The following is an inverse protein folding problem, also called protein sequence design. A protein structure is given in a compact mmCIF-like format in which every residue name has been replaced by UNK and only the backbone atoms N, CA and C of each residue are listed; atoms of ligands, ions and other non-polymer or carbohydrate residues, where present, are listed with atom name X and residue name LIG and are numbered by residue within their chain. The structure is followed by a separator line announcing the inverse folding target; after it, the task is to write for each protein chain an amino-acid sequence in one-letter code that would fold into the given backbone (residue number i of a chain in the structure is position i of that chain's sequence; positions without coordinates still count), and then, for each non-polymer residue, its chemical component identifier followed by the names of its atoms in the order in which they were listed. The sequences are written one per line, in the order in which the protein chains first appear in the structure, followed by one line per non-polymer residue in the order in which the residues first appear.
data_IF_652236741170
#
_entry.id   IF_652236741170
#
_cell.length_a   1.000
_cell.length_b   1.000
_cell.length_c   1.000
_cell.angle_alpha   90.00
_cell.angle_beta   90.00
_cell.angle_gamma   90.00
#
_symmetry.space_group_name_H-M   'P 1'
#
loop_
_entity.id
_entity.type
_entity.pdbx_description
1 polymer ?
#
# COMPACT_ATOMS: atom_id res chain seq x y z
N UNK A 1 11.34 2.77 -0.97
CA UNK A 1 11.34 1.65 -1.06
C UNK A 1 10.51 0.89 0.17
N UNK A 2 9.78 0.05 0.07
CA UNK A 2 9.41 -0.67 1.30
C UNK A 2 10.44 -2.13 0.78
N UNK A 3 10.90 -2.68 1.87
CA UNK A 3 11.57 -3.72 1.50
C UNK A 3 10.95 -5.24 2.21
N UNK A 4 10.76 -5.98 1.59
CA UNK A 4 10.28 -6.76 1.88
C UNK A 4 11.07 -7.91 3.03
N UNK A 5 10.48 -8.28 4.23
CA UNK A 5 11.03 -9.09 5.05
C UNK A 5 11.10 -10.89 4.43
N UNK A 6 10.69 -11.16 3.29
CA UNK A 6 10.76 -12.34 2.53
C UNK A 6 11.64 -12.17 1.76
N UNK A 7 12.85 -11.19 1.43
CA UNK A 7 13.53 -10.82 0.16
C UNK A 7 14.41 -11.61 0.32
N UNK A 8 15.26 -12.27 -0.39
CA UNK A 8 16.84 -13.04 -0.48
C UNK A 8 17.81 -12.02 -0.78
N UNK A 9 17.29 -10.73 -0.44
CA UNK A 9 18.81 -9.72 -0.79
C UNK A 9 19.02 -8.88 0.69
N UNK A 10 19.67 -9.54 1.09
CA UNK A 10 20.19 -9.06 2.88
C UNK A 10 19.89 -7.89 2.81
N UNK A 11 18.94 -7.29 4.07
CA UNK A 11 18.78 -5.61 4.05
C UNK A 11 20.13 -4.79 4.15
N UNK A 12 21.22 -5.15 4.94
CA UNK A 12 22.42 -4.64 4.94
C UNK A 12 23.16 -4.29 3.21
N UNK A 13 22.33 -5.17 2.70
CA UNK A 13 23.36 -5.51 1.26
C UNK A 13 22.27 -3.89 0.36
N UNK A 14 21.11 -3.93 0.70
CA UNK A 14 20.39 -2.90 0.13
C UNK A 14 20.85 -1.76 0.96
N UNK A 15 21.06 -1.73 1.90
CA UNK A 15 21.48 -0.37 2.98
C UNK A 15 22.88 0.17 1.93
N UNK A 16 23.76 -0.63 1.61
CA UNK A 16 25.04 -0.41 0.69
C UNK A 16 24.61 0.34 -0.52
N UNK A 17 23.48 -0.70 -1.37
CA UNK A 17 23.12 0.09 -2.24
C UNK A 17 23.11 1.72 -2.64
N UNK A 18 22.18 1.91 -1.75
CA UNK A 18 21.40 2.99 -1.84
C UNK A 18 21.57 3.96 -0.46
N UNK A 19 22.50 4.21 0.71
CA UNK A 19 22.84 4.09 1.34
C UNK A 19 21.65 6.16 2.20
N UNK A 20 21.26 6.82 1.13
CA UNK A 20 20.88 7.73 1.25
C UNK A 20 19.33 7.82 0.60
N UNK A 21 18.96 6.73 0.27
CA UNK A 21 17.29 6.36 -0.40
C UNK A 21 16.48 6.27 1.21
N UNK A 22 15.26 6.51 0.49
CA UNK A 22 14.49 6.19 2.05
C UNK A 22 13.80 5.23 1.55
N UNK A 23 13.73 4.24 2.95
CA UNK A 23 13.79 2.92 2.99
C UNK A 23 13.11 2.39 4.16
N UNK A 24 12.19 1.84 4.20
CA UNK A 24 11.32 1.25 5.37
C UNK A 24 11.20 -0.26 5.07
N UNK A 25 11.33 -0.87 6.48
CA UNK A 25 11.06 -2.54 6.30
C UNK A 25 9.87 -3.38 6.50
N UNK A 26 9.24 -3.87 5.49
CA UNK A 26 8.21 -4.39 6.01
C UNK A 26 8.57 -5.62 6.92
N UNK A 27 7.75 -6.06 7.64
CA UNK A 27 7.92 -7.12 8.81
C UNK A 27 6.53 -7.64 8.94
N UNK A 28 6.46 -9.08 9.19
CA UNK A 28 5.59 -9.88 9.56
C UNK A 28 6.16 -10.18 11.24
N UNK A 29 5.01 -10.28 12.09
CA UNK A 29 5.55 -10.76 13.32
C UNK A 29 5.68 -11.89 13.98
N UNK A 30 6.76 -12.55 14.09
CA UNK A 30 7.98 -13.70 14.56
C UNK A 30 8.04 -13.73 15.89
N UNK A 31 7.51 -15.02 16.86
CA UNK A 31 7.55 -15.61 17.99
C UNK A 31 8.29 -16.29 18.00
N UNK A 32 9.20 -16.47 19.12
CA UNK A 32 8.99 -15.83 20.17
C UNK A 32 9.33 -13.99 20.21
N UNK A 33 8.97 -13.27 20.41
CA UNK A 33 9.57 -11.82 20.89
C UNK A 33 11.12 -11.24 20.57
N UNK A 34 11.72 -12.21 21.33
CA UNK A 34 13.07 -12.28 21.13
C UNK A 34 14.12 -12.40 19.75
N UNK A 35 13.30 -13.08 18.94
CA UNK A 35 13.50 -13.19 17.33
C UNK A 35 12.82 -12.18 16.93
N UNK A 36 11.75 -11.58 17.03
CA UNK A 36 11.43 -10.50 16.12
C UNK A 36 12.19 -8.93 16.98
N UNK A 37 12.93 -8.88 18.49
CA UNK A 37 13.61 -7.70 18.37
C UNK A 37 14.84 -8.04 17.73
N UNK A 38 15.58 -9.00 17.63
CA UNK A 38 17.47 -9.30 16.90
C UNK A 38 16.45 -8.49 15.78
N UNK A 39 15.82 -9.07 14.61
CA UNK A 39 15.36 -8.41 13.47
C UNK A 39 15.36 -6.86 13.17
N UNK A 40 14.13 -6.45 14.26
CA UNK A 40 14.07 -4.94 14.39
C UNK A 40 15.91 -4.39 14.84
N UNK A 41 16.86 -5.02 15.54
CA UNK A 41 17.92 -4.19 15.98
C UNK A 41 19.00 -4.42 14.67
N UNK A 42 18.67 -5.19 13.86
CA UNK A 42 19.25 -5.16 12.70
C UNK A 42 18.88 -3.88 11.52
N UNK A 43 17.34 -4.05 11.50
CA UNK A 43 16.41 -2.96 10.74
C UNK A 43 17.28 -1.73 11.12
N UNK A 44 17.36 -1.09 12.36
CA UNK A 44 17.84 -0.18 12.87
C UNK A 44 18.91 0.27 12.90
N UNK A 45 20.00 -0.66 12.59
CA UNK A 45 21.10 -0.49 12.73
C UNK A 45 22.06 -0.15 10.96
N UNK A 46 20.51 -1.02 9.90
CA UNK A 46 20.73 -0.63 8.77
C UNK A 46 19.94 0.82 8.27
N UNK A 47 20.02 1.08 8.99
CA UNK A 47 19.27 2.95 8.77
C UNK A 47 17.70 2.77 8.20
N UNK A 48 17.00 2.25 8.53
CA UNK A 48 15.88 2.19 8.00
C UNK A 48 15.15 2.79 8.31
N UNK A 49 13.81 3.16 8.19
CA UNK A 49 12.92 4.66 8.70
C UNK A 49 11.87 4.42 9.48
N UNK A 50 11.35 2.92 8.86
CA UNK A 50 9.89 2.95 9.89
C UNK A 50 10.24 1.09 9.42
N UNK A 51 9.05 0.87 9.84
CA UNK A 51 8.16 -0.32 10.35
C UNK A 51 7.20 -0.39 9.63
N UNK A 52 6.75 -1.45 8.52
CA UNK A 52 5.94 -1.45 8.14
C UNK A 52 5.28 -3.21 8.54
N UNK A 53 4.26 -2.96 9.51
CA UNK A 53 3.61 -3.83 10.12
C UNK A 53 2.70 -4.66 9.04
N UNK A 54 2.85 -5.86 8.81
CA UNK A 54 1.53 -6.70 7.68
C UNK A 54 0.72 -7.33 8.58
N UNK A 55 -0.50 -6.67 8.92
CA UNK A 55 -1.48 -7.65 9.55
C UNK A 55 -2.45 -8.28 8.98
N UNK A 56 -2.43 -8.17 7.47
CA UNK A 56 -3.82 -8.70 6.72
C UNK A 56 -3.00 -10.31 5.92
N UNK A 57 -2.03 -10.45 6.74
CA UNK A 57 -1.13 -12.15 6.28
C UNK A 57 -1.62 -12.55 7.55
N UNK A 58 -2.72 -13.80 7.67
CA UNK A 58 -2.91 -14.56 8.49
C UNK A 58 -2.53 -15.90 8.51
N UNK A 59 -0.90 -16.46 9.10
CA UNK A 59 -0.51 -17.58 9.10
C UNK A 59 -1.10 -18.88 8.04
N UNK A 60 -0.79 -19.25 6.79
CA UNK A 60 -1.09 -20.16 6.33
C UNK A 60 -3.29 -19.83 6.01
N UNK A 61 -3.46 -19.00 6.04
CA UNK A 61 -4.58 -18.74 5.70
C UNK A 61 -5.02 -18.34 4.61
N UNK A 62 -3.99 -17.85 4.17
CA UNK A 62 -3.94 -17.35 2.29
C UNK A 62 -4.36 -18.54 1.56
N UNK A 63 -5.70 -18.47 0.55
CA UNK A 63 -5.72 -19.25 -0.52
C UNK A 63 -5.29 -18.54 -1.80
N UNK A 64 -4.47 -19.69 -2.32
CA UNK A 64 -3.80 -18.81 -3.65
C UNK A 64 -4.44 -20.36 -4.30
N UNK A 65 -5.31 -20.48 -5.57
CA UNK A 65 -5.63 -21.58 -6.36
C UNK A 65 -4.54 -21.67 -7.23
N UNK A 66 -3.89 -20.62 -7.64
CA UNK A 66 -2.54 -21.34 -8.72
C UNK A 66 -1.56 -22.13 -7.53
N UNK A 67 -1.53 -21.64 -6.59
CA UNK A 67 -0.30 -22.53 -5.29
C UNK A 67 -1.31 -24.15 -5.22
N UNK A 68 -2.82 -23.92 -5.06
CA UNK A 68 -3.68 -25.64 -5.17
C UNK A 68 -3.76 -26.54 -6.03
N UNK A 69 -3.32 -25.66 -7.38
CA UNK A 69 -3.20 -25.94 -8.43
C UNK A 69 -1.38 -26.47 -9.04
N UNK A 70 -0.83 -26.31 -8.49
CA UNK A 70 0.96 -26.59 -8.71
C UNK A 70 1.05 -25.61 -9.60
N UNK A 71 0.84 -24.65 -10.17
CA UNK A 71 1.08 -24.23 -11.11
C UNK A 71 2.41 -23.22 -10.81
N UNK A 72 2.76 -23.24 -9.77
CA UNK A 72 4.20 -22.93 -9.24
C UNK A 72 5.08 -22.89 -8.26
N UNK A 73 6.38 -23.86 -8.41
CA UNK A 73 6.92 -23.75 -7.28
C UNK A 73 8.58 -22.72 -7.37
N UNK A 74 8.21 -22.00 -5.77
CA UNK A 74 9.92 -21.22 -6.10
C UNK A 74 11.26 -22.04 -6.32
N UNK A 75 12.30 -21.76 -6.78
CA UNK A 75 13.11 -22.14 -7.01
C UNK A 75 14.07 -22.62 -5.83
N UNK A 76 14.51 -23.80 -5.97
CA UNK A 76 15.15 -24.39 -4.49
C UNK A 76 16.75 -23.46 -4.43
N UNK A 77 16.84 -22.48 -5.05
CA UNK A 77 18.27 -21.30 -4.78
C UNK A 77 17.60 -20.20 -4.16
N UNK A 78 16.44 -20.05 -3.40
CA UNK A 78 15.97 -18.70 -3.39
C UNK A 78 15.85 -18.94 -1.29
N UNK A 79 16.74 -18.21 -0.71
CA UNK A 79 17.01 -18.03 0.51
C UNK A 79 16.00 -16.99 1.15
N UNK A 80 15.34 -17.09 2.01
CA UNK A 80 14.96 -16.21 3.15
C UNK A 80 15.71 -15.61 3.86
N UNK A 81 16.47 -14.43 3.46
CA UNK A 81 17.89 -14.36 4.95
C UNK A 81 17.50 -13.53 5.63
N UNK A 82 16.24 -12.65 5.57
CA UNK A 82 16.31 -11.73 6.25
C UNK A 82 15.04 -11.94 7.53
N UNK A 83 14.47 -13.51 7.37
CA UNK A 83 13.74 -13.81 8.62
C UNK A 83 14.36 -13.68 9.99
N UNK A 84 13.74 -13.42 11.08
CA UNK A 84 14.89 -13.52 12.45
C UNK A 84 14.98 -14.95 12.34
N UNK A 85 14.60 -15.76 11.55
CA UNK A 85 15.13 -17.10 11.45
C UNK A 85 15.57 -17.44 10.26
N UNK A 86 16.40 -17.02 9.35
CA UNK A 86 16.79 -17.89 7.82
C UNK A 86 16.15 -18.94 7.52
N UNK A 87 15.98 -18.78 6.15
CA UNK A 87 15.94 -20.23 5.76
C UNK A 87 16.43 -20.30 4.27
N UNK A 88 17.40 -21.13 4.50
CA UNK A 88 18.73 -21.59 3.55
C UNK A 88 18.27 -22.58 2.47
N UNK A 89 17.52 -22.99 1.48
CA UNK A 89 17.84 -23.71 0.71
C UNK A 89 16.55 -24.45 0.99
N UNK A 90 15.58 -23.89 1.48
CA UNK A 90 14.08 -24.53 2.10
C UNK A 90 13.47 -24.01 0.86
N UNK A 91 11.88 -24.19 2.10
CA UNK A 91 10.46 -23.88 0.93
C UNK A 91 9.84 -22.61 1.31
N UNK A 92 8.79 -22.22 0.85
CA UNK A 92 7.94 -21.07 0.92
C UNK A 92 7.48 -21.80 2.54
N UNK A 93 6.75 -22.45 2.40
CA UNK A 93 5.98 -23.07 3.59
C UNK A 93 6.93 -23.17 5.00
N UNK A 94 8.80 -23.02 4.80
CA UNK A 94 9.39 -22.87 6.31
C UNK A 94 9.34 -21.61 6.26
N UNK A 95 9.51 -20.23 5.80
CA UNK A 95 9.31 -19.15 5.82
C UNK A 95 7.56 -18.85 5.83
N UNK A 96 6.58 -18.99 6.04
CA UNK A 96 5.57 -18.80 6.36
C UNK A 96 5.13 -19.51 7.74
N UNK A 97 5.89 -20.50 8.28
CA UNK A 97 5.49 -20.91 9.69
C UNK A 97 6.21 -20.18 10.76
N UNK A 98 6.97 -18.89 10.34
CA UNK A 98 7.70 -18.27 10.91
C UNK A 98 6.80 -16.70 11.39
N UNK A 99 5.66 -17.46 10.11
CA UNK A 99 4.76 -15.75 10.65
C UNK A 99 3.61 -15.65 11.93
N UNK A 100 3.72 -14.96 12.86
CA UNK A 100 2.28 -15.20 13.62
C UNK A 100 1.22 -14.19 13.50
N UNK A 101 -0.04 -14.60 13.37
CA UNK A 101 -1.07 -13.44 14.04
C UNK A 101 -0.85 -12.74 14.91
N UNK A 102 -1.14 -11.43 14.22
CA UNK A 102 -0.89 -9.84 15.21
C UNK A 102 -1.63 -9.79 16.35
N UNK A 103 -1.52 -9.39 17.40
CA UNK A 103 -2.20 -8.90 18.27
C UNK A 103 -2.29 -7.92 18.46
N UNK A 104 -3.30 -6.64 19.23
CA UNK A 104 -2.45 -5.18 19.49
C UNK A 104 -1.42 -5.41 20.58
N UNK A 105 -1.58 -6.30 21.32
CA UNK A 105 -0.46 -6.80 22.89
C UNK A 105 1.03 -6.05 21.90
N UNK A 106 1.09 -7.23 20.64
CA UNK A 106 2.54 -7.21 20.00
C UNK A 106 2.67 -5.76 19.32
N UNK A 107 1.20 -4.88 18.89
CA UNK A 107 1.67 -3.52 18.41
C UNK A 107 2.23 -2.28 19.30
N UNK A 108 1.32 -2.70 21.11
CA UNK A 108 1.95 -2.06 21.98
C UNK A 108 3.32 -2.68 22.39
N UNK A 109 3.85 -4.01 22.16
CA UNK A 109 5.09 -4.48 22.50
C UNK A 109 5.85 -3.92 21.27
N UNK A 110 5.60 -3.68 20.03
CA UNK A 110 6.52 -2.90 18.98
C UNK A 110 7.28 -1.58 19.51
N UNK A 111 6.02 -0.57 19.64
CA UNK A 111 5.87 0.46 19.99
C UNK A 111 6.83 1.03 21.37
N UNK A 112 7.30 -0.42 21.92
CA UNK A 112 8.04 0.06 23.38
C UNK A 112 9.24 -0.33 23.28
N UNK A 113 9.38 -1.29 22.25
CA UNK A 113 11.14 -1.34 21.67
C UNK A 113 11.65 -0.53 20.47
N UNK A 114 10.78 -0.39 19.81
CA UNK A 114 11.52 0.85 18.80
C UNK A 114 11.20 2.34 19.06
N UNK A 115 11.91 3.09 18.25
CA UNK A 115 11.70 4.76 18.05
C UNK A 115 11.54 4.76 16.73
N UNK A 116 11.72 3.80 15.91
CA UNK A 116 10.97 3.82 14.21
C UNK A 116 10.09 3.90 14.48
N UNK A 117 9.16 4.83 13.88
CA UNK A 117 7.18 4.87 13.14
C UNK A 117 7.46 3.50 12.69
N UNK A 118 5.80 3.18 12.99
CA UNK A 118 5.16 1.79 12.58
C UNK A 118 3.84 2.07 12.24
N UNK A 119 4.17 1.72 10.81
CA UNK A 119 2.93 1.72 9.68
C UNK A 119 2.11 0.33 9.64
N UNK A 120 1.02 0.67 9.83
CA UNK A 120 0.20 -0.62 10.28
C UNK A 120 -0.22 -1.01 8.41
N UNK A 121 -0.25 -1.91 8.08
CA UNK A 121 -0.22 -2.53 6.32
C UNK A 121 -1.62 -3.72 6.64
N UNK A 122 -2.63 -3.22 5.83
CA UNK A 122 -3.82 -4.20 5.76
C UNK A 122 -4.86 -4.14 6.07
N UNK A 123 -5.36 -2.73 6.79
CA UNK A 123 -6.09 -1.90 7.02
C UNK A 123 -6.97 -1.66 6.21
N UNK A 124 -8.64 -1.99 6.62
CA UNK A 124 -9.65 -1.98 5.81
C UNK A 124 -11.04 -1.28 6.16
N UNK A 125 -11.05 -1.12 7.37
CA UNK A 125 -12.26 -0.68 7.89
C UNK A 125 -11.93 0.21 9.19
N UNK A 126 -12.64 1.68 9.20
CA UNK A 126 -12.98 2.11 10.29
C UNK A 126 -12.70 1.80 11.58
N UNK A 127 -13.31 0.65 11.82
CA UNK A 127 -12.83 0.32 13.32
C UNK A 127 -11.59 -0.34 13.43
N UNK A 128 -11.08 -0.44 12.63
CA UNK A 128 -9.47 -1.25 12.76
C UNK A 128 -8.83 0.38 12.50
N UNK A 129 -8.70 1.02 11.78
CA UNK A 129 -8.41 2.44 12.05
C UNK A 129 -7.95 3.45 13.11
N UNK A 130 -9.13 3.53 13.96
CA UNK A 130 -9.20 3.89 15.20
C UNK A 130 -8.92 3.31 16.07
N UNK A 131 -8.73 1.86 16.02
CA UNK A 131 -7.86 0.99 17.38
C UNK A 131 -6.03 1.10 16.88
N UNK A 132 -5.88 1.30 15.81
CA UNK A 132 -4.53 1.67 15.12
C UNK A 132 -4.10 2.82 15.92
N UNK A 133 -4.75 3.92 16.15
CA UNK A 133 -4.84 5.19 16.29
C UNK A 133 -4.50 5.04 17.91
N UNK A 134 -5.79 4.25 18.47
CA UNK A 134 -5.60 4.55 20.16
C UNK A 134 -4.38 3.55 20.71
N UNK A 135 -3.49 2.97 19.62
CA UNK A 135 -2.67 1.87 20.04
C UNK A 135 -0.83 3.10 19.59
N UNK A 136 -1.21 3.83 19.14
CA UNK A 136 -0.50 5.14 18.75
C UNK A 136 0.17 4.98 17.60
N UNK A 137 0.05 4.47 17.09
CA UNK A 137 0.52 3.88 15.45
C UNK A 137 1.30 5.34 14.91
N UNK A 138 2.23 5.38 14.17
CA UNK A 138 2.79 6.39 13.41
C UNK A 138 1.77 7.07 12.12
N UNK A 139 1.45 5.60 11.04
CA UNK A 139 0.77 5.72 10.05
C UNK A 139 -0.29 4.68 9.87
N UNK A 140 -1.23 4.78 9.52
CA UNK A 140 -2.40 3.65 8.71
C UNK A 140 -2.07 3.01 7.27
N UNK A 141 -2.03 1.44 6.88
CA UNK A 141 -2.01 2.23 5.47
C UNK A 141 -2.84 0.95 4.49
N UNK A 142 -3.45 1.14 4.18
CA UNK A 142 -5.00 0.48 3.49
C UNK A 142 -5.02 -0.41 2.47
N UNK A 143 -4.54 -1.67 2.29
CA UNK A 143 -4.35 -2.39 1.88
C UNK A 143 -4.87 -3.69 1.80
N UNK A 144 -5.61 -4.35 0.68
CA UNK A 144 -5.72 -6.03 0.49
C UNK A 144 -4.98 -6.43 0.39
N UNK A 145 -4.14 -6.63 0.28
CA UNK A 145 -2.62 -7.15 -0.06
C UNK A 145 -2.78 -6.96 -1.64
N UNK A 146 -3.45 -6.62 -2.22
CA UNK A 146 -3.44 -6.43 -3.88
C UNK A 146 -4.31 -7.56 -4.15
N UNK A 147 -5.52 -8.04 -3.34
CA UNK A 147 -6.08 -8.82 -3.52
C UNK A 147 -5.84 -10.60 -3.54
N UNK A 148 -4.85 -10.55 -2.55
CA UNK A 148 -4.20 -12.09 -2.36
C UNK A 148 -4.54 -12.89 -1.41
N UNK A 149 -4.78 -11.87 -0.22
CA UNK A 149 -5.51 -12.46 1.23
C UNK A 149 -6.92 -12.84 1.51
N UNK A 150 -8.12 -12.24 1.80
CA UNK A 150 -9.21 -11.66 2.11
C UNK A 150 -10.22 -11.85 0.50
N UNK A 151 -10.32 -12.83 -0.57
CA UNK A 151 -11.10 -12.74 -1.28
C UNK A 151 -12.72 -12.43 -1.10
N UNK A 152 -13.41 -11.39 -2.28
CA UNK A 152 -14.67 -10.81 -1.84
C UNK A 152 -14.41 -9.66 -0.31
N UNK A 153 -13.66 -8.95 0.15
CA UNK A 153 -12.94 -7.80 0.77
C UNK A 153 -13.15 -6.47 -0.41
N UNK A 154 -13.48 -5.70 0.26
CA UNK A 154 -13.22 -4.67 -0.21
C UNK A 154 -12.46 -4.12 -1.39
N UNK A 155 -12.52 -3.46 -1.98
CA UNK A 155 -11.49 -2.73 -3.34
C UNK A 155 -10.94 -1.36 -1.96
N UNK A 156 -9.58 -1.45 -2.12
CA UNK A 156 -8.51 -0.40 -1.22
C UNK A 156 -9.32 0.87 -0.74
N UNK A 157 -9.37 1.52 -2.56
CA UNK A 157 -10.10 3.02 -2.45
C UNK A 157 -11.30 3.17 -2.10
N UNK A 158 -12.64 2.39 -2.25
CA UNK A 158 -13.65 2.44 -1.39
C UNK A 158 -13.23 2.57 -0.18
N UNK A 159 -12.57 2.04 0.73
CA UNK A 159 -12.34 1.61 2.30
C UNK A 159 -11.56 3.24 2.42
N UNK A 160 -10.68 3.47 1.91
CA UNK A 160 -9.99 4.60 1.63
C UNK A 160 -10.65 5.83 3.08
N UNK A 161 -11.99 6.37 2.35
CA UNK A 161 -12.51 7.69 2.13
C UNK A 161 -12.88 7.38 4.13
N UNK A 162 -13.39 5.84 4.07
CA UNK A 162 -14.17 5.78 6.11
C UNK A 162 -12.31 5.58 6.98
N UNK A 163 -11.60 5.02 6.51
CA UNK A 163 -10.38 5.30 6.63
C UNK A 163 -10.01 6.38 7.64
N UNK A 164 -9.71 7.25 6.35
CA UNK A 164 -8.87 8.75 6.50
C UNK A 164 -9.98 9.10 7.76
N UNK A 165 -11.56 9.87 6.97
CA UNK A 165 -12.02 9.89 8.28
C UNK A 165 -12.38 9.34 9.59
N UNK A 166 -11.99 7.70 9.77
CA UNK A 166 -11.53 7.22 11.45
C UNK A 166 -10.22 7.89 12.02
N UNK A 167 -9.22 8.24 11.14
CA UNK A 167 -8.18 8.08 11.48
C UNK A 167 -8.22 9.96 12.29
N UNK A 168 -8.74 11.19 11.16
CA UNK A 168 -8.95 12.44 11.87
C UNK A 168 -7.79 13.09 11.73
N UNK A 169 -6.51 12.45 11.05
CA UNK A 169 -5.00 13.42 11.04
C UNK A 169 -3.90 13.51 12.12
N UNK A 170 -4.75 12.37 12.97
CA UNK A 170 -3.99 11.15 13.86
C UNK A 170 -2.70 10.54 13.67
N UNK A 171 -2.65 10.23 12.50
CA UNK A 171 -1.58 9.95 11.85
C UNK A 171 -1.56 9.79 10.15
N UNK A 172 -0.83 9.11 10.01
CA UNK A 172 -0.25 9.45 8.53
C UNK A 172 -1.30 8.14 7.84
N UNK A 173 -1.99 8.53 6.64
CA UNK A 173 -2.61 7.43 5.98
C UNK A 173 -2.31 6.86 4.40
N UNK A 174 -1.76 5.95 4.05
CA UNK A 174 -1.06 5.72 2.85
C UNK A 174 -2.22 4.40 1.93
N UNK A 175 -1.61 4.25 1.21
CA UNK A 175 -3.11 3.26 -0.10
C UNK A 175 -2.11 2.23 -0.92
N UNK A 176 -2.39 1.25 -1.15
CA UNK A 176 -2.10 0.25 -2.52
C UNK A 176 -3.64 -0.63 -2.85
N UNK A 177 -3.27 -1.42 -3.88
CA UNK A 177 -4.03 -2.54 -4.38
C UNK A 177 -4.69 -1.17 -5.32
N UNK A 178 -4.22 -1.75 -6.51
CA UNK A 178 -5.08 -1.60 -7.73
C UNK A 178 -4.33 -0.35 -8.77
N UNK A 179 -3.24 0.85 -7.95
CA UNK A 179 -2.66 1.75 -8.38
C UNK A 179 -2.49 1.60 -9.87
N UNK A 180 -2.47 2.25 -10.87
CA UNK A 180 -2.36 1.43 -12.30
C UNK A 180 -1.39 2.90 -13.09
N UNK A 181 -2.07 4.28 -12.79
CA UNK A 181 -2.06 4.78 -13.69
C UNK A 181 -2.09 6.39 -12.70
N UNK A 182 -1.55 7.53 -13.46
CA UNK A 182 -1.60 8.80 -12.75
C UNK A 182 -3.07 10.03 -11.94
N UNK A 183 -4.38 8.77 -12.33
CA UNK A 183 -5.30 9.02 -12.46
C UNK A 183 -6.01 8.40 -11.02
N UNK A 184 -5.43 7.62 -10.73
CA UNK A 184 -5.63 6.60 -9.50
C UNK A 184 -4.92 7.16 -8.42
N UNK A 185 -3.50 7.57 -8.86
CA UNK A 185 -2.86 8.53 -7.91
C UNK A 185 -3.44 9.59 -7.48
N UNK A 186 -3.70 10.58 -8.33
CA UNK A 186 -4.40 11.77 -7.82
C UNK A 186 -5.60 11.67 -7.01
N UNK A 187 -6.60 10.75 -7.43
CA UNK A 187 -7.97 10.04 -6.84
C UNK A 187 -7.56 9.87 -5.19
N UNK A 188 -6.74 9.08 -4.75
CA UNK A 188 -6.28 8.12 -3.60
C UNK A 188 -5.84 9.77 -3.08
N UNK A 189 -4.90 10.59 -2.96
CA UNK A 189 -4.51 11.70 -2.68
C UNK A 189 -5.56 12.64 -2.70
N UNK A 190 -6.53 12.79 -3.29
CA UNK A 190 -7.58 13.42 -3.07
C UNK A 190 -8.39 12.81 -1.75
N UNK A 191 -8.54 11.90 -1.57
CA UNK A 191 -9.55 11.31 -1.20
C UNK A 191 -8.39 10.90 0.60
N UNK A 192 -7.82 11.46 0.80
CA UNK A 192 -6.35 12.03 2.03
C UNK A 192 -5.59 11.14 2.23
N UNK A 193 -5.31 10.15 1.10
CA UNK A 193 -3.60 9.30 1.05
C UNK A 193 -2.89 10.43 0.88
N UNK A 194 -2.00 10.31 1.69
CA UNK A 194 -0.37 11.12 1.89
C UNK A 194 0.43 10.49 0.79
N UNK A 195 0.40 9.06 0.60
CA UNK A 195 1.71 8.43 -0.72
C UNK A 195 0.42 7.33 -0.87
N UNK A 196 0.45 6.95 -1.91
CA UNK A 196 0.55 5.30 -2.95
C UNK A 196 1.63 4.27 -2.61
N UNK A 197 1.46 3.01 -3.17
CA UNK A 197 2.06 2.36 -3.13
C UNK A 197 2.21 1.35 -4.36
N UNK A 198 3.14 0.88 -5.06
CA UNK A 198 2.94 0.04 -6.37
C UNK A 198 3.53 -1.35 -6.08
N UNK A 199 2.61 -2.08 -6.05
CA UNK A 199 3.60 -3.87 -5.90
C UNK A 199 3.73 -4.52 -7.67
N UNK A 200 2.80 -4.80 -8.52
CA UNK A 200 2.40 -5.67 -9.33
C UNK A 200 3.33 -4.83 -10.96
N UNK A 201 2.78 -3.48 -10.96
CA UNK A 201 3.99 -2.12 -11.80
C UNK A 201 5.23 -2.09 -11.90
N UNK A 202 5.79 -2.40 -10.37
CA UNK A 202 7.27 -2.59 -10.54
C UNK A 202 7.95 -3.30 -10.91
N UNK A 203 7.52 -4.48 -10.37
CA UNK A 203 7.82 -5.80 -10.97
C UNK A 203 7.65 -6.43 -12.44
N UNK A 204 6.51 -5.89 -13.03
CA UNK A 204 6.77 -6.08 -14.20
C UNK A 204 7.57 -5.13 -14.86
N UNK A 205 8.09 -3.87 -14.72
CA UNK A 205 8.94 -3.35 -14.86
C UNK A 205 10.50 -3.95 -14.96
N UNK A 206 10.61 -4.41 -13.61
CA UNK A 206 11.34 -5.34 -13.47
C UNK A 206 12.22 -6.12 -14.17
N UNK A 207 11.26 -7.07 -14.66
CA UNK A 207 11.02 -8.20 -15.31
C UNK A 207 11.60 -7.87 -16.69
N UNK A 208 10.52 -6.89 -16.72
CA UNK A 208 11.30 -6.20 -18.35
C UNK A 208 12.56 -5.43 -19.10
N UNK A 209 13.12 -4.47 -17.93
CA UNK A 209 13.95 -4.29 -18.17
C UNK A 209 15.37 -3.78 -16.91
N UNK A 210 14.88 -4.55 -15.99
CA UNK A 210 15.68 -4.79 -14.37
C UNK A 210 15.44 -2.99 -14.16
N UNK A 211 16.62 -2.58 -13.41
CA UNK A 211 16.07 -1.34 -12.79
C UNK A 211 15.35 -0.30 -13.23
N UNK A 212 15.83 0.05 -14.65
CA UNK A 212 15.37 0.89 -15.99
C UNK A 212 14.06 0.86 -16.05
N UNK A 213 13.63 -0.46 -15.91
CA UNK A 213 11.92 -1.09 -16.43
C UNK A 213 11.54 -0.32 -15.10
N UNK A 214 11.98 -0.45 -14.05
CA UNK A 214 11.13 0.17 -12.67
C UNK A 214 11.08 1.58 -12.31
N UNK A 215 12.59 2.28 -13.43
CA UNK A 215 12.31 3.75 -13.37
C UNK A 215 11.31 3.81 -14.34
N UNK A 216 11.38 3.70 -15.37
CA UNK A 216 10.17 3.50 -16.41
C UNK A 216 8.88 3.60 -16.43
N UNK A 217 8.56 2.90 -15.06
CA UNK A 217 7.31 2.91 -14.60
C UNK A 217 6.78 3.73 -13.75
N UNK A 218 8.04 4.01 -13.00
CA UNK A 218 7.97 5.61 -12.15
C UNK A 218 7.80 6.71 -13.03
N UNK A 219 8.64 6.47 -13.42
CA UNK A 219 8.49 8.15 -14.80
C UNK A 219 7.08 8.53 -15.47
N UNK A 220 6.27 7.01 -15.97
CA UNK A 220 5.02 6.97 -16.59
C UNK A 220 4.04 7.45 -15.45
N UNK A 221 4.14 6.70 -14.23
CA UNK A 221 2.75 7.76 -13.40
C UNK A 221 3.25 8.76 -12.84
N UNK A 222 4.49 9.45 -12.98
CA UNK A 222 4.83 11.09 -12.45
C UNK A 222 4.33 11.89 -13.54
N UNK A 223 4.77 11.39 -14.88
CA UNK A 223 3.89 11.95 -16.04
C UNK A 223 2.42 11.95 -16.24
N UNK A 224 1.70 10.90 -15.61
CA UNK A 224 0.65 11.40 -15.70
C UNK A 224 -0.15 11.53 -14.57
N UNK A 225 0.48 11.81 -13.23
CA UNK A 225 -0.51 12.68 -12.42
C UNK A 225 0.01 13.82 -12.48
N UNK A 226 1.19 14.12 -12.98
CA UNK A 226 1.15 15.72 -13.56
C UNK A 226 -0.11 16.34 -14.37
N UNK A 227 0.23 15.49 -15.79
CA UNK A 227 -0.76 15.57 -16.66
C UNK A 227 -2.27 15.76 -15.68
N UNK A 228 -2.16 14.72 -14.70
CA UNK A 228 -4.21 14.76 -14.32
C UNK A 228 -3.92 16.04 -13.43
N UNK A 229 -2.91 16.53 -12.17
CA UNK A 229 -2.85 17.84 -12.48
C UNK A 229 -3.13 19.52 -13.10
N UNK A 230 -2.43 18.87 -13.93
CA UNK A 230 -2.20 20.46 -14.92
C UNK A 230 -3.99 20.05 -15.32
N UNK A 231 -4.67 19.46 -16.09
CA UNK A 231 -6.06 19.47 -16.16
C UNK A 231 -6.84 19.73 -15.27
N UNK A 232 -6.55 19.58 -13.90
CA UNK A 232 -7.30 19.76 -12.91
C UNK A 232 -6.84 21.02 -12.22
N UNK A 233 -5.94 21.94 -12.65
CA UNK A 233 -5.51 22.98 -12.05
C UNK A 233 -4.96 23.49 -10.67
N UNK A 234 -4.42 22.54 -10.47
CA UNK A 234 -3.59 22.27 -9.48
C UNK A 234 -1.98 21.56 -9.64
N UNK A 235 -1.60 22.56 -9.22
CA UNK A 235 0.31 23.25 -9.50
C UNK A 235 0.65 22.49 -8.45
N UNK A 236 0.60 21.92 -7.20
CA UNK A 236 1.44 21.22 -5.81
C UNK A 236 0.34 20.19 -5.27
N UNK A 237 0.88 18.96 -4.97
CA UNK A 237 0.57 17.88 -4.62
C UNK A 237 -0.10 18.18 -3.69
N UNK A 238 0.20 19.20 -2.53
CA UNK A 238 -0.77 19.71 -1.00
C UNK A 238 -1.88 20.35 -1.15
N UNK A 239 -2.36 20.76 -2.37
CA UNK A 239 -3.93 21.44 -2.67
C UNK A 239 -4.49 20.38 -3.48
N UNK A 240 -4.19 18.94 -3.96
CA UNK A 240 -5.33 17.98 -4.34
C UNK A 240 -6.06 18.16 -3.09
N UNK A 241 -7.06 17.79 -3.09
CA UNK A 241 -7.78 18.16 -2.05
C UNK A 241 -9.42 17.05 -2.44
N UNK A 242 -9.90 16.80 -1.42
CA UNK A 242 -11.49 15.98 -1.90
C UNK A 242 -12.90 16.75 -2.91
N UNK A 243 -12.66 17.83 -2.84
CA UNK A 243 -13.28 18.89 -4.05
C UNK A 243 -13.49 18.15 -5.49
N UNK A 244 -11.93 17.68 -5.80
CA UNK A 244 -11.60 17.24 -7.33
C UNK A 244 -12.44 15.82 -7.18
N UNK A 245 -12.87 14.90 -7.09
CA UNK A 245 -13.56 13.67 -6.72
C UNK A 245 -14.89 14.03 -5.94
N UNK A 246 -15.91 12.45 -6.90
CA UNK A 246 -16.93 12.60 -6.60
C UNK A 246 -16.98 11.24 -6.46
N UNK A 247 -18.06 10.64 -5.75
CA UNK A 247 -18.48 9.25 -5.78
C UNK A 247 -19.26 8.95 -6.38
N UNK A 248 -19.60 8.07 -7.24
CA UNK A 248 -20.42 7.59 -8.44
C UNK A 248 -21.73 8.01 -8.16
N UNK A 249 -22.02 7.58 -7.33
CA UNK A 249 -24.12 8.03 -6.55
C UNK A 249 -24.36 9.18 -6.05
N UNK A 250 -23.16 9.92 -6.34
CA UNK A 250 -23.38 11.70 -6.55
C UNK A 250 -24.36 12.01 -7.83
N UNK A 251 -23.58 10.73 -9.19
CA UNK A 251 -24.44 11.32 -10.09
C UNK A 251 -25.49 10.57 -10.52
N UNK A 252 -26.09 9.85 -9.34
CA UNK A 252 -27.40 9.14 -9.50
C UNK A 252 -28.72 10.29 -8.54
N UNK A 253 -27.81 11.04 -7.47
CA UNK A 253 -28.62 12.15 -6.86
C UNK A 253 -29.10 13.02 -7.82
N UNK A 254 -27.77 13.62 -8.87
CA UNK A 254 -28.41 14.94 -10.01
C UNK A 254 -29.59 14.46 -10.87
N UNK A 255 -29.12 13.07 -11.28
CA UNK A 255 -30.47 12.40 -11.87
C UNK A 255 -32.21 12.23 -11.41
N UNK A 256 -32.16 12.43 -10.37
CA UNK A 256 -33.06 11.97 -9.85
C UNK A 256 -33.98 13.91 -9.45
N UNK A 257 -32.72 14.65 -9.56
CA UNK A 257 -33.39 16.23 -8.89
C UNK A 257 -33.75 16.89 -10.34
N UNK A 258 -32.87 16.22 -11.51
CA UNK A 258 -33.04 17.23 -12.59
C UNK A 258 -34.10 16.36 -14.09
N UNK A 259 -34.98 16.64 -14.08
CA UNK A 259 -35.72 16.28 -15.04
C UNK A 259 -36.44 17.75 -15.39
N UNK A 260 -35.21 19.19 -15.86
CA UNK A 260 -35.59 19.64 -16.42
C UNK A 260 -35.05 19.63 -17.38
N UNK A 261 -35.63 18.95 -18.62
CA UNK A 261 -35.46 18.87 -20.10
C UNK A 261 -34.53 20.08 -20.48
N UNK A 262 -33.44 20.11 -20.69
CA UNK A 262 -33.00 20.74 -21.90
C UNK A 262 -34.25 20.51 -23.13
N UNK A 263 -34.96 21.67 -23.47
CA UNK A 263 -35.70 21.57 -24.72
C UNK A 263 -34.58 22.45 -25.76
N UNK A 264 -34.43 21.41 -26.84
CA UNK A 264 -33.54 21.93 -27.44
C UNK A 264 -34.25 22.80 -28.61
N UNK A 265 -35.73 23.63 -28.64
CA UNK A 265 -35.99 24.58 -29.19
C UNK A 265 -35.53 25.87 -29.18
N UNK A 266 -34.41 26.24 -28.62
CA UNK A 266 -33.94 27.66 -28.78
C UNK A 266 -32.49 27.80 -28.94
N UNK A 267 -32.29 27.08 -29.82
CA UNK A 267 -30.79 26.74 -31.02
C UNK A 267 -31.07 27.24 -31.86
N UNK A 268 -32.26 28.01 -32.57
CA UNK A 268 -32.22 28.47 -34.20
C UNK A 268 -31.46 29.62 -34.16
N UNK A 269 -30.28 30.12 -34.44
CA UNK A 269 -29.28 30.61 -34.13
C UNK A 269 -30.05 30.67 -35.93
N UNK A 270 -30.52 31.88 -36.47
CA UNK A 270 -30.27 32.77 -38.07
C UNK A 270 -28.95 32.83 -38.03
N UNK A 271 -28.56 32.27 -39.16
CA UNK A 271 -27.10 32.67 -39.77
C UNK A 271 -28.26 32.88 -41.60
N UNK A 272 -28.32 34.21 -41.23
CA UNK A 272 -28.74 34.71 -42.89
C UNK A 272 -28.15 35.80 -42.82
N UNK A 273 -27.09 36.13 -43.67
CA UNK A 273 -27.06 37.61 -43.31
C UNK A 273 -24.93 37.63 -44.16
#
# INVERSE_FOLDING_TARGET
MILSQDTGTPLEEVDRAVPHGHRWMQAYMVKPRSDMLRHIRRVEAAGYQAIVLTIDDVAFRRISYSSLRGEFEFPASFDYVNLPRPVIGGTIDDADYQINTVTWDDVDWLKNVTRLPIILKGILTPEDAELAVRHGVDGVYVSNHGGRTLDGSAATINALWDVVRAVRGRCEVYLDGGIRNGRDVYTALALGAKAVFIGRPAIYGLATNGSQGVQDVLDILTNELESTMALTGVTRVCDISPSYVVKQSYYETLSKSSIRQFSSNLLSANFLG
#
